data_IF_311370641192
#
_entry.id   IF_311370641192
#
_cell.length_a   1.000
_cell.length_b   1.000
_cell.length_c   1.000
_cell.angle_alpha   90.00
_cell.angle_beta   90.00
_cell.angle_gamma   90.00
#
_symmetry.space_group_name_H-M   'P 1'
#
loop_
_entity.id
_entity.type
_entity.pdbx_description
1 polymer ?
#
# COMPACT_ATOMS: atom_id res chain seq x y z
N UNK A 1 14.29 -34.09 -30.35
CA UNK A 1 13.41 -35.26 -29.87
C UNK A 1 12.88 -33.78 -28.97
N UNK A 2 11.54 -34.05 -29.16
CA UNK A 2 10.47 -33.33 -27.80
C UNK A 2 10.38 -34.12 -26.50
N UNK A 3 11.01 -33.44 -25.59
CA UNK A 3 10.36 -34.12 -24.43
C UNK A 3 9.68 -33.47 -23.99
N UNK A 4 8.24 -34.63 -24.19
CA UNK A 4 6.71 -34.39 -23.74
C UNK A 4 6.22 -33.71 -22.44
N UNK A 5 5.99 -32.83 -22.58
CA UNK A 5 5.43 -32.12 -21.24
C UNK A 5 4.49 -32.99 -20.15
N UNK A 6 4.28 -34.10 -20.80
CA UNK A 6 3.98 -35.19 -19.98
C UNK A 6 5.55 -36.08 -19.04
N UNK A 7 6.46 -35.97 -19.03
CA UNK A 7 7.59 -36.44 -18.84
C UNK A 7 7.95 -35.44 -17.57
N UNK A 8 7.95 -34.20 -17.60
CA UNK A 8 7.99 -33.41 -16.62
C UNK A 8 7.10 -33.63 -15.43
N UNK A 9 5.65 -33.85 -15.50
CA UNK A 9 4.62 -34.46 -14.88
C UNK A 9 4.65 -35.54 -14.10
N UNK A 10 5.53 -36.51 -14.58
CA UNK A 10 5.66 -37.62 -14.48
C UNK A 10 7.02 -37.55 -13.26
N UNK A 11 8.26 -36.87 -13.11
CA UNK A 11 9.27 -36.68 -12.49
C UNK A 11 8.72 -35.23 -11.13
N UNK A 12 7.91 -34.50 -11.75
CA UNK A 12 6.82 -34.32 -10.16
C UNK A 12 6.10 -35.13 -8.94
N UNK A 13 5.85 -36.17 -9.80
CA UNK A 13 5.15 -37.12 -8.59
C UNK A 13 6.26 -37.74 -8.23
N UNK A 14 7.37 -38.47 -9.51
CA UNK A 14 8.60 -39.25 -8.68
C UNK A 14 8.68 -38.83 -6.99
N UNK A 15 9.24 -37.18 -6.93
CA UNK A 15 9.71 -36.60 -5.86
C UNK A 15 9.23 -36.75 -4.33
N UNK A 16 8.13 -37.69 -4.20
CA UNK A 16 7.37 -37.63 -2.91
C UNK A 16 7.73 -39.26 -2.59
N UNK A 17 8.49 -39.95 -2.04
CA UNK A 17 8.66 -40.96 -1.61
C UNK A 17 8.24 -41.19 -0.01
N UNK A 18 7.41 -40.66 0.38
CA UNK A 18 6.59 -40.57 1.74
C UNK A 18 5.04 -41.06 1.26
N UNK A 19 5.11 -42.34 2.05
CA UNK A 19 3.26 -42.85 1.33
C UNK A 19 2.34 -41.74 2.49
N UNK A 20 2.28 -40.91 1.48
CA UNK A 20 0.77 -39.76 1.90
C UNK A 20 -0.40 -40.61 1.63
N UNK A 21 -0.82 -40.88 2.28
CA UNK A 21 -2.24 -41.53 2.42
C UNK A 21 -3.14 -40.64 1.45
N UNK A 22 -3.66 -41.49 0.46
CA UNK A 22 -4.69 -40.79 -0.55
C UNK A 22 -5.69 -40.72 -0.09
N UNK A 23 -6.26 -39.73 0.33
CA UNK A 23 -7.71 -39.54 0.86
C UNK A 23 -8.69 -39.44 -0.30
N UNK A 24 -9.43 -40.40 -0.40
CA UNK A 24 -10.36 -40.30 -1.44
C UNK A 24 -11.68 -39.13 -1.23
N UNK A 25 -11.22 -37.75 -1.74
CA UNK A 25 -12.28 -36.79 -1.07
C UNK A 25 -13.79 -36.73 -1.73
N UNK A 26 -14.69 -36.22 -1.35
CA UNK A 26 -15.92 -36.23 -2.28
C UNK A 26 -16.39 -35.25 -3.30
N UNK A 27 -16.51 -35.43 -4.21
CA UNK A 27 -16.43 -34.64 -6.11
C UNK A 27 -17.01 -33.71 -5.40
N UNK A 28 -18.41 -33.68 -4.96
CA UNK A 28 -19.12 -32.29 -4.05
C UNK A 28 -18.47 -31.83 -3.70
N UNK A 29 -17.67 -31.47 -2.78
CA UNK A 29 -17.55 -30.71 -1.97
C UNK A 29 -16.60 -29.44 -2.72
N UNK A 30 -15.83 -29.84 -3.97
CA UNK A 30 -15.38 -28.84 -4.87
C UNK A 30 -16.76 -27.78 -5.43
N UNK A 31 -17.71 -28.49 -5.85
CA UNK A 31 -18.59 -27.45 -6.29
C UNK A 31 -19.31 -27.16 -4.95
N UNK A 32 -19.83 -27.63 -4.08
CA UNK A 32 -20.32 -26.75 -2.88
C UNK A 32 -19.71 -25.81 -2.53
N UNK A 33 -18.36 -26.20 -1.70
CA UNK A 33 -17.41 -25.17 -1.40
C UNK A 33 -16.18 -24.46 -1.93
N UNK A 34 -15.64 -24.38 -2.67
CA UNK A 34 -14.55 -24.34 -3.41
C UNK A 34 -14.97 -23.27 -4.18
N UNK A 35 -15.94 -23.36 -5.28
CA UNK A 35 -16.49 -22.60 -6.27
C UNK A 35 -17.16 -21.51 -5.33
N UNK A 36 -18.02 -22.02 -4.42
CA UNK A 36 -18.52 -20.51 -4.03
C UNK A 36 -18.00 -19.87 -3.07
N UNK A 37 -16.50 -20.29 -2.27
CA UNK A 37 -15.87 -19.62 -1.25
C UNK A 37 -15.18 -18.41 -2.63
N UNK A 38 -14.98 -19.20 -3.84
CA UNK A 38 -13.90 -18.06 -4.90
C UNK A 38 -14.91 -16.97 -5.00
N UNK A 39 -16.37 -17.59 -5.48
CA UNK A 39 -17.30 -16.36 -6.32
C UNK A 39 -17.00 -15.04 -5.09
N UNK A 40 -17.83 -15.68 -3.92
CA UNK A 40 -18.23 -15.04 -2.51
C UNK A 40 -16.78 -13.83 -2.60
N UNK A 41 -14.94 -14.41 -2.51
CA UNK A 41 -14.09 -13.60 -2.49
C UNK A 41 -13.82 -12.80 -3.52
N UNK A 42 -14.42 -12.78 -4.57
CA UNK A 42 -14.41 -11.79 -6.10
C UNK A 42 -15.30 -10.90 -5.79
N UNK A 43 -16.54 -11.00 -5.33
CA UNK A 43 -17.57 -10.22 -5.29
C UNK A 43 -17.24 -9.15 -3.80
N UNK A 44 -16.62 -9.72 -2.87
CA UNK A 44 -16.22 -8.87 -1.56
C UNK A 44 -15.44 -8.08 -2.01
N UNK A 45 -14.74 -8.49 -2.97
CA UNK A 45 -13.19 -7.74 -3.27
C UNK A 45 -13.95 -6.88 -4.37
N UNK A 46 -14.80 -6.60 -4.95
CA UNK A 46 -14.95 -6.05 -5.95
C UNK A 46 -16.21 -5.02 -4.74
N UNK A 47 -16.71 -5.36 -3.74
CA UNK A 47 -17.87 -4.35 -3.41
C UNK A 47 -16.99 -3.71 -2.71
N UNK A 48 -15.74 -4.02 -1.72
CA UNK A 48 -15.02 -3.59 -1.13
C UNK A 48 -14.58 -2.32 -1.76
N UNK A 49 -14.08 -2.70 -2.96
CA UNK A 49 -13.28 -1.07 -3.80
C UNK A 49 -14.44 -0.33 -4.07
N UNK A 50 -15.56 -0.58 -3.88
CA UNK A 50 -16.80 0.51 -4.42
C UNK A 50 -17.03 1.15 -3.15
N UNK A 51 -17.06 0.51 -1.97
CA UNK A 51 -17.14 0.76 -0.87
C UNK A 51 -16.28 1.76 -0.54
N UNK A 52 -15.28 1.60 -0.83
CA UNK A 52 -13.97 2.53 -0.57
C UNK A 52 -13.79 3.97 -1.48
N UNK A 53 -14.44 3.56 -2.60
CA UNK A 53 -14.44 5.15 -3.27
C UNK A 53 -15.48 5.43 -2.54
N UNK A 54 -16.66 4.84 -2.50
CA UNK A 54 -17.83 5.67 -1.39
C UNK A 54 -17.41 6.52 -0.31
N UNK A 55 -16.39 5.96 0.32
CA UNK A 55 -15.97 6.34 1.48
C UNK A 55 -15.10 7.51 2.04
N UNK A 56 -14.37 7.40 0.20
CA UNK A 56 -13.01 8.04 0.04
C UNK A 56 -13.49 9.61 0.75
N UNK A 57 -12.97 10.25 1.42
CA UNK A 57 -13.39 11.78 1.19
C UNK A 57 -13.68 12.66 0.06
N UNK A 58 -15.05 13.04 -0.29
CA UNK A 58 -14.65 14.28 -1.26
C UNK A 58 -14.27 15.30 -1.45
N UNK A 59 -12.70 15.78 -1.89
CA UNK A 59 -11.85 16.67 -1.92
C UNK A 59 -12.23 18.01 -1.26
N UNK A 60 -11.97 17.49 0.31
CA UNK A 60 -12.18 19.10 1.08
C UNK A 60 -11.80 20.13 0.63
N UNK A 61 -12.37 21.23 0.34
CA UNK A 61 -11.77 22.50 0.06
C UNK A 61 -10.64 22.95 1.01
N UNK A 62 -9.64 22.58 1.10
CA UNK A 62 -8.45 23.03 2.22
C UNK A 62 -8.44 24.65 1.49
N UNK A 63 -8.25 25.27 2.63
CA UNK A 63 -8.52 27.18 2.74
C UNK A 63 -7.19 27.37 2.01
N UNK A 64 -7.29 28.42 1.25
CA UNK A 64 -6.83 28.52 0.20
C UNK A 64 -5.52 29.14 1.01
N UNK A 65 -5.27 29.27 2.38
CA UNK A 65 -3.86 30.00 3.38
C UNK A 65 -3.00 28.58 3.49
N UNK A 66 -3.88 27.59 3.66
CA UNK A 66 -3.04 26.95 4.01
C UNK A 66 -2.46 25.61 2.77
N UNK A 67 -3.38 25.76 1.99
CA UNK A 67 -2.74 25.19 0.33
C UNK A 67 -1.42 26.53 -0.02
N UNK A 68 -1.57 27.62 -0.04
CA UNK A 68 -0.68 28.26 -0.13
C UNK A 68 0.68 28.47 0.73
N UNK A 69 0.64 27.96 1.80
CA UNK A 69 1.82 27.57 2.53
C UNK A 69 2.47 26.18 2.24
N UNK A 70 1.72 25.01 1.81
CA UNK A 70 2.20 24.16 1.57
C UNK A 70 2.94 24.01 -0.04
N UNK A 71 2.33 25.02 -1.30
CA UNK A 71 2.65 25.19 -2.58
C UNK A 71 4.25 26.20 -2.32
N UNK A 72 4.20 27.01 -1.23
CA UNK A 72 5.76 27.43 -1.22
C UNK A 72 6.74 26.53 -0.71
N UNK A 73 6.23 25.43 0.33
CA UNK A 73 7.37 24.56 0.85
C UNK A 73 7.63 23.64 -0.55
N UNK A 74 6.65 23.20 -1.00
CA UNK A 74 6.98 22.59 -2.43
C UNK A 74 7.96 23.33 -3.60
N UNK A 75 7.34 24.22 -3.51
CA UNK A 75 8.66 25.13 -4.44
C UNK A 75 9.87 25.14 -4.18
N UNK A 76 10.34 25.59 -2.68
CA UNK A 76 11.25 25.38 -2.68
C UNK A 76 12.08 23.66 -2.64
N UNK A 77 11.28 22.69 -1.79
CA UNK A 77 12.01 21.58 -2.76
C UNK A 77 11.96 21.45 -3.81
N UNK A 78 11.61 21.65 -4.71
CA UNK A 78 11.51 21.31 -6.10
C UNK A 78 12.66 22.29 -7.05
N UNK A 79 12.81 23.52 -6.17
CA UNK A 79 13.92 24.29 -6.37
C UNK A 79 15.64 23.58 -5.80
N UNK A 80 15.64 23.02 -4.38
CA UNK A 80 16.50 22.03 -4.35
C UNK A 80 17.09 21.35 -5.15
N UNK A 81 15.77 20.19 -5.49
CA UNK A 81 15.58 18.99 -6.30
C UNK A 81 16.21 19.12 -7.99
N UNK A 82 14.99 20.23 -8.57
CA UNK A 82 15.62 20.29 -10.04
C UNK A 82 16.30 21.98 -10.42
N UNK A 83 17.25 22.47 -9.26
CA UNK A 83 17.99 23.26 -8.97
C UNK A 83 18.95 23.61 -10.62
N UNK A 84 19.40 22.21 -10.94
CA UNK A 84 20.59 21.93 -12.04
C UNK A 84 20.17 22.44 -13.38
N UNK A 85 18.54 22.55 -13.35
CA UNK A 85 17.71 22.81 -14.73
C UNK A 85 17.88 24.09 -14.91
N UNK A 86 18.34 25.15 -14.26
CA UNK A 86 18.09 26.14 -14.01
C UNK A 86 19.41 27.13 -14.10
N UNK A 87 19.52 28.15 -15.32
CA UNK A 87 21.27 28.88 -15.08
C UNK A 87 21.53 29.49 -13.81
N UNK A 88 22.88 29.52 -13.62
CA UNK A 88 23.47 30.32 -12.43
C UNK A 88 22.17 31.54 -12.03
N UNK A 89 22.23 32.41 -12.84
CA UNK A 89 21.72 33.83 -12.78
C UNK A 89 19.84 33.49 -12.04
N UNK A 90 19.52 33.03 -12.73
CA UNK A 90 18.14 32.35 -12.31
C UNK A 90 17.62 31.76 -11.49
N UNK A 91 18.82 30.77 -10.90
CA UNK A 91 18.81 29.78 -9.79
C UNK A 91 18.97 30.82 -8.63
N UNK A 92 19.78 32.11 -8.36
CA UNK A 92 20.25 32.74 -7.58
C UNK A 92 19.34 33.84 -7.15
N UNK A 93 18.76 34.11 -7.83
CA UNK A 93 17.45 35.21 -8.09
C UNK A 93 16.17 34.81 -7.39
N UNK A 94 15.57 33.15 -7.86
CA UNK A 94 15.37 32.14 -6.95
C UNK A 94 15.28 31.96 -5.63
N UNK A 95 16.30 32.07 -5.19
CA UNK A 95 16.99 31.45 -4.13
C UNK A 95 16.65 32.52 -3.22
N UNK A 96 17.37 33.67 -3.41
CA UNK A 96 17.73 35.25 -2.84
C UNK A 96 15.79 35.33 -2.70
N UNK A 97 15.06 35.69 -3.22
CA UNK A 97 13.56 36.00 -3.61
C UNK A 97 13.07 34.73 -1.82
N UNK A 98 13.21 33.18 -2.09
CA UNK A 98 12.88 32.05 -1.51
C UNK A 98 13.07 32.12 0.18
N UNK A 99 14.39 32.45 0.29
CA UNK A 99 15.26 32.57 1.26
C UNK A 99 14.20 33.84 2.10
N UNK A 100 13.91 35.37 1.33
CA UNK A 100 13.51 36.05 1.98
C UNK A 100 11.76 35.49 2.49
N UNK A 101 11.24 34.94 1.70
CA UNK A 101 9.85 34.63 1.71
C UNK A 101 9.77 33.54 2.84
N UNK A 102 10.62 32.34 3.11
CA UNK A 102 10.16 31.67 3.77
C UNK A 102 10.97 31.72 5.40
N UNK A 103 12.04 32.71 5.01
CA UNK A 103 12.83 33.62 6.60
C UNK A 103 11.26 34.00 7.41
N UNK A 104 11.33 35.33 6.80
CA UNK A 104 10.27 36.38 6.90
C UNK A 104 8.67 35.69 7.05
N UNK A 105 8.67 34.17 7.11
CA UNK A 105 7.52 33.67 7.30
C UNK A 105 5.83 34.63 7.06
N UNK A 106 6.08 35.29 5.46
CA UNK A 106 4.47 35.72 5.36
C UNK A 106 3.77 35.31 4.79
N UNK A 107 4.05 33.77 4.67
CA UNK A 107 2.85 32.86 4.32
C UNK A 107 2.37 31.79 4.89
N UNK A 108 3.13 31.81 6.10
CA UNK A 108 2.89 30.83 7.74
C UNK A 108 1.23 31.58 7.95
N UNK A 109 0.75 29.96 8.24
CA UNK A 109 -0.85 29.99 9.09
C UNK A 109 -0.25 30.35 10.38
N UNK A 110 -0.58 31.57 10.73
CA UNK A 110 -0.68 31.83 12.02
C UNK A 110 -1.65 31.11 13.01
N UNK A 111 -0.94 30.15 13.39
CA UNK A 111 -2.22 29.57 14.34
C UNK A 111 -1.90 30.56 16.06
N UNK A 112 -3.36 30.90 15.75
CA UNK A 112 -2.96 31.60 17.56
C UNK A 112 -2.00 31.56 17.97
N UNK A 113 -0.97 31.79 18.18
CA UNK A 113 -0.20 32.10 19.30
C UNK A 113 -0.92 32.24 20.65
N UNK A 114 -1.24 31.34 21.55
CA UNK A 114 -1.79 31.16 22.89
C UNK A 114 -1.40 29.68 23.33
N UNK A 115 -0.29 29.23 23.56
CA UNK A 115 0.19 28.73 24.94
C UNK A 115 -0.23 27.68 25.15
N UNK A 116 -0.75 26.81 24.34
CA UNK A 116 -0.98 25.25 24.84
C UNK A 116 -0.73 24.42 23.62
N UNK A 117 -0.02 23.58 23.42
CA UNK A 117 -0.17 22.71 21.89
C UNK A 117 -1.34 22.24 22.51
N UNK A 118 -1.85 22.04 21.35
CA UNK A 118 -3.56 22.17 21.46
C UNK A 118 -3.37 20.29 21.70
N UNK A 119 -3.99 19.53 22.30
CA UNK A 119 -3.63 17.87 22.19
C UNK A 119 -4.25 17.60 20.61
N UNK A 120 -3.68 17.16 20.35
CA UNK A 120 -3.74 16.43 18.81
C UNK A 120 -5.05 15.95 18.53
N UNK A 121 -6.08 15.53 19.65
CA UNK A 121 -7.56 15.63 19.82
C UNK A 121 -8.39 16.42 19.60
N UNK A 122 -8.02 17.50 20.35
CA UNK A 122 -8.80 19.03 20.74
C UNK A 122 -9.18 19.90 19.42
N UNK A 123 -8.38 19.16 18.47
CA UNK A 123 -8.52 20.15 17.14
C UNK A 123 -9.98 19.42 16.27
N UNK A 124 -10.83 19.95 15.89
CA UNK A 124 -11.57 19.48 14.80
C UNK A 124 -11.52 19.24 13.65
N UNK A 125 -10.29 19.74 13.02
CA UNK A 125 -9.89 19.44 11.62
C UNK A 125 -8.64 17.97 11.91
N UNK A 126 -8.07 17.73 13.21
CA UNK A 126 -6.95 16.93 13.10
C UNK A 126 -7.94 15.48 13.92
N UNK A 127 -9.05 15.74 14.69
CA UNK A 127 -9.72 14.91 14.95
C UNK A 127 -10.86 13.97 13.63
N UNK A 128 -11.47 14.98 13.27
CA UNK A 128 -11.64 14.42 11.49
C UNK A 128 -10.62 13.94 10.42
N UNK A 129 -9.03 14.10 10.55
CA UNK A 129 -8.11 14.07 9.87
C UNK A 129 -7.55 12.36 10.10
N UNK A 130 -7.90 12.35 11.48
CA UNK A 130 -7.51 10.84 11.98
C UNK A 130 -8.28 9.98 11.72
N UNK A 131 -9.89 10.67 11.97
CA UNK A 131 -11.33 9.69 11.55
C UNK A 131 -11.41 9.29 10.39
N UNK A 132 -11.01 10.28 9.35
CA UNK A 132 -10.88 9.58 7.79
C UNK A 132 -9.81 8.83 7.55
N UNK A 133 -8.85 8.80 8.22
CA UNK A 133 -7.48 7.95 8.12
C UNK A 133 -7.80 6.79 8.65
N UNK A 134 -8.60 6.59 10.04
CA UNK A 134 -9.05 5.55 10.96
C UNK A 134 -10.14 4.75 10.02
N UNK A 135 -10.91 5.51 9.39
CA UNK A 135 -12.25 5.16 8.95
C UNK A 135 -11.18 4.14 7.26
N UNK A 136 -10.57 4.54 6.63
CA UNK A 136 -9.76 4.18 5.86
C UNK A 136 -9.05 2.68 6.29
N UNK A 137 -8.35 2.80 7.43
CA UNK A 137 -7.97 1.27 7.64
C UNK A 137 -9.07 0.64 8.65
N UNK A 138 -9.97 0.77 9.32
CA UNK A 138 -11.18 0.18 9.42
C UNK A 138 -11.86 -0.39 8.22
N UNK A 139 -12.51 0.20 7.15
CA UNK A 139 -12.79 -0.39 6.05
C UNK A 139 -12.08 -1.27 5.42
N UNK A 140 -10.76 -1.78 5.43
CA UNK A 140 -9.85 -2.04 5.22
C UNK A 140 -9.78 -3.73 6.12
N UNK A 141 -9.90 -3.55 7.45
CA UNK A 141 -9.82 -4.45 8.48
C UNK A 141 -11.08 -5.26 8.27
N UNK A 142 -12.53 -4.44 8.80
CA UNK A 142 -13.84 -5.59 8.84
C UNK A 142 -14.21 -5.96 7.74
N UNK A 143 -14.23 -6.36 6.65
CA UNK A 143 -14.37 -7.00 5.85
C UNK A 143 -13.93 -8.19 5.64
N UNK A 144 -12.34 -8.23 5.81
CA UNK A 144 -11.45 -9.54 6.13
C UNK A 144 -11.76 -10.29 7.61
N UNK A 145 -12.38 -9.93 8.54
CA UNK A 145 -12.55 -10.62 9.72
C UNK A 145 -13.48 -11.23 9.65
N UNK A 146 -14.78 -10.16 9.04
CA UNK A 146 -16.25 -10.64 8.81
C UNK A 146 -16.34 -12.62 8.27
N UNK A 147 -15.54 -12.12 6.53
CA UNK A 147 -15.47 -12.81 6.05
C UNK A 147 -14.47 -14.73 6.53
N UNK A 148 -13.57 -14.24 7.06
CA UNK A 148 -12.90 -15.39 8.12
C UNK A 148 -13.72 -15.82 9.22
N UNK A 149 -14.69 -14.85 10.09
CA UNK A 149 -15.51 -15.55 10.92
C UNK A 149 -16.73 -16.61 9.87
N UNK A 150 -17.08 -15.54 8.78
CA UNK A 150 -18.41 -16.78 8.30
C UNK A 150 -17.63 -18.20 7.07
N UNK A 151 -16.54 -18.04 6.76
CA UNK A 151 -15.87 -19.64 6.40
C UNK A 151 -15.82 -20.28 7.44
N UNK A 152 -15.27 -20.09 8.51
CA UNK A 152 -14.91 -20.62 9.62
C UNK A 152 -16.62 -21.19 10.26
N UNK A 153 -17.69 -20.34 10.13
CA UNK A 153 -19.10 -21.05 10.99
C UNK A 153 -19.64 -22.12 9.89
N UNK A 154 -19.62 -21.74 8.44
CA UNK A 154 -20.07 -22.45 7.67
C UNK A 154 -19.32 -23.68 6.71
N UNK A 155 -17.85 -23.74 6.91
CA UNK A 155 -17.10 -24.29 6.13
C UNK A 155 -16.26 -25.42 7.34
N UNK A 156 -16.22 -25.53 8.04
CA UNK A 156 -15.63 -25.79 9.34
C UNK A 156 -15.48 -27.47 9.42
N UNK A 157 -14.78 -28.27 9.63
CA UNK A 157 -14.91 -29.67 10.15
C UNK A 157 -14.61 -30.68 9.26
N UNK A 158 -14.01 -30.20 8.17
CA UNK A 158 -13.70 -31.12 6.82
C UNK A 158 -12.04 -30.95 5.66
N UNK A 159 -11.50 -31.64 5.56
CA UNK A 159 -10.29 -31.15 4.50
C UNK A 159 -10.82 -31.18 2.61
N UNK A 160 -10.74 -30.07 2.17
CA UNK A 160 -10.87 -29.77 0.59
C UNK A 160 -10.57 -30.48 0.01
N UNK A 161 -8.96 -29.98 -0.34
CA UNK A 161 -8.29 -30.62 -1.42
C UNK A 161 -6.47 -30.73 -1.05
N UNK A 162 -5.90 -31.38 -1.82
CA UNK A 162 -4.65 -31.40 -1.91
C UNK A 162 -3.92 -30.81 -2.26
N UNK A 163 -3.11 -29.92 -2.02
CA UNK A 163 -1.68 -29.22 -2.55
C UNK A 163 -0.81 -29.86 -3.39
N UNK A 164 -0.14 -29.09 -4.99
CA UNK A 164 0.65 -30.22 -5.64
C UNK A 164 2.29 -29.77 -4.86
N UNK A 165 2.47 -28.81 -4.01
CA UNK A 165 4.17 -28.47 -2.94
C UNK A 165 3.93 -28.60 -1.91
N UNK A 166 5.03 -29.34 -1.68
CA UNK A 166 5.61 -29.61 0.01
C UNK A 166 5.27 -28.92 0.87
N UNK A 167 4.90 -28.36 1.72
CA UNK A 167 4.75 -27.36 2.57
C UNK A 167 5.46 -27.42 3.99
N UNK A 168 5.89 -26.24 4.86
CA UNK A 168 6.69 -26.87 5.56
C UNK A 168 5.87 -26.91 7.45
N UNK A 169 5.79 -27.85 8.24
CA UNK A 169 5.11 -28.03 8.82
C UNK A 169 4.37 -26.69 10.33
N UNK A 170 5.44 -25.68 9.85
CA UNK A 170 4.77 -24.43 10.67
C UNK A 170 3.30 -23.97 9.39
N UNK A 171 3.28 -24.47 8.31
CA UNK A 171 1.61 -23.85 8.06
C UNK A 171 0.79 -24.92 8.37
N UNK A 172 1.21 -25.89 9.26
CA UNK A 172 -0.34 -26.70 9.51
C UNK A 172 -1.12 -25.89 10.43
N UNK A 173 -0.80 -25.41 11.08
CA UNK A 173 -1.44 -24.83 12.36
C UNK A 173 -2.57 -23.88 11.88
N UNK A 174 -1.89 -23.28 10.55
CA UNK A 174 -2.60 -22.29 10.44
C UNK A 174 -3.73 -23.18 9.14
N UNK A 175 -3.41 -24.06 8.48
CA UNK A 175 -3.47 -24.42 7.24
C UNK A 175 -4.58 -25.52 7.78
N UNK A 176 -4.53 -26.32 8.80
CA UNK A 176 -5.29 -27.66 8.97
C UNK A 176 -6.56 -26.86 10.14
N UNK A 177 -6.58 -25.73 10.63
CA UNK A 177 -7.37 -24.65 12.10
C UNK A 177 -8.48 -24.93 11.52
N UNK A 178 -9.48 -26.07 12.25
CA UNK A 178 -10.86 -26.57 11.41
C UNK A 178 -10.77 -27.95 11.32
N UNK A 179 -9.82 -28.89 11.26
CA UNK A 179 -9.62 -30.33 11.11
C UNK A 179 -8.91 -30.73 12.18
N UNK A 180 -9.83 -31.50 13.46
CA UNK A 180 -9.09 -32.20 14.59
C UNK A 180 -8.36 -33.11 14.21
N UNK A 181 -7.64 -33.00 13.40
CA UNK A 181 -6.73 -34.38 13.26
C UNK A 181 -4.78 -34.48 12.75
N UNK A 182 -4.35 -34.66 14.08
CA UNK A 182 -2.60 -34.07 13.96
C UNK A 182 -1.86 -34.98 13.19
N UNK A 183 -2.36 -36.16 13.03
CA UNK A 183 -1.12 -37.04 12.05
C UNK A 183 -1.63 -36.92 10.26
N UNK A 184 -2.80 -35.42 9.93
CA UNK A 184 -2.50 -35.71 8.66
C UNK A 184 -1.56 -34.66 8.26
N UNK A 185 -1.14 -35.40 6.99
CA UNK A 185 0.20 -34.20 6.21
C UNK A 185 -0.50 -33.30 5.41
N UNK A 186 0.57 -31.96 5.81
CA UNK A 186 0.52 -30.76 5.75
C UNK A 186 0.20 -30.10 4.19
N UNK A 187 0.07 -30.85 3.37
CA UNK A 187 -0.74 -30.89 2.14
C UNK A 187 -2.20 -31.24 1.73
N UNK A 188 -2.57 -31.21 2.78
CA UNK A 188 -4.13 -31.37 3.12
C UNK A 188 -4.57 -29.83 3.42
N UNK A 189 -5.62 -29.64 3.12
CA UNK A 189 -5.94 -28.21 3.02
C UNK A 189 -7.28 -27.91 3.72
N UNK A 190 -7.30 -27.12 4.83
CA UNK A 190 -9.08 -26.81 5.16
C UNK A 190 -9.39 -26.21 4.25
N UNK A 191 -10.97 -25.55 4.17
CA UNK A 191 -11.87 -24.49 3.30
C UNK A 191 -11.16 -23.10 4.23
N UNK A 192 -10.47 -22.81 5.44
CA UNK A 192 -10.20 -21.71 6.06
C UNK A 192 -9.05 -21.34 5.18
N UNK A 193 -7.74 -22.40 4.62
CA UNK A 193 -7.10 -22.21 4.20
C UNK A 193 -7.50 -21.85 2.73
N UNK A 194 -8.03 -22.41 1.95
CA UNK A 194 -8.24 -21.90 0.29
C UNK A 194 -8.89 -20.45 0.52
N UNK A 195 -9.56 -20.08 1.52
CA UNK A 195 -9.39 -18.84 2.24
C UNK A 195 -8.18 -17.54 1.80
N UNK A 196 -7.49 -18.26 2.88
CA UNK A 196 -6.36 -17.32 2.83
C UNK A 196 -5.15 -17.63 1.87
N UNK A 197 -5.25 -18.38 1.42
CA UNK A 197 -4.66 -18.68 -0.16
C UNK A 197 -5.58 -17.82 -1.24
N UNK A 198 -7.00 -17.63 -0.85
CA UNK A 198 -7.42 -16.45 -2.35
C UNK A 198 -7.48 -15.09 -2.04
N UNK A 199 -7.59 -14.88 -0.68
CA UNK A 199 -7.25 -13.44 -0.43
C UNK A 199 -5.80 -13.08 -0.68
N UNK A 200 -4.61 -13.87 -0.66
CA UNK A 200 -3.63 -13.28 -1.46
C UNK A 200 -3.41 -13.31 -2.25
N UNK A 201 -3.71 -14.31 -3.25
CA UNK A 201 -3.55 -14.55 -4.39
C UNK A 201 -4.78 -13.94 -5.62
N UNK A 202 -5.71 -13.29 -5.28
CA UNK A 202 -7.01 -12.46 -6.00
C UNK A 202 -6.36 -11.41 -5.79
N UNK A 203 -5.20 -10.88 -5.73
CA UNK A 203 -5.00 -9.11 -6.18
C UNK A 203 -4.35 -9.12 -7.46
N UNK A 204 -3.70 -9.81 -8.25
CA UNK A 204 -3.65 -9.75 -9.44
C UNK A 204 -5.34 -9.96 -10.55
N UNK A 205 -5.62 -10.76 -9.77
CA UNK A 205 -7.36 -10.78 -10.11
C UNK A 205 -8.24 -9.13 -9.90
N UNK A 206 -7.74 -8.94 -9.05
CA UNK A 206 -8.06 -7.56 -9.00
C UNK A 206 -7.91 -6.60 -10.11
N UNK A 207 -6.70 -6.59 -10.04
CA UNK A 207 -6.06 -5.57 -10.83
C UNK A 207 -6.08 -5.90 -12.52
N UNK A 208 -6.79 -6.29 -12.81
CA UNK A 208 -7.32 -7.09 -14.33
C UNK A 208 -8.84 -6.70 -14.57
N UNK A 209 -9.43 -7.01 -13.08
CA UNK A 209 -10.84 -6.70 -13.39
C UNK A 209 -10.63 -5.16 -12.89
N UNK A 210 -10.18 -4.28 -12.05
CA UNK A 210 -10.65 -2.83 -11.79
C UNK A 210 -8.97 -2.17 -12.04
N UNK A 211 -9.38 -1.42 -12.87
CA UNK A 211 -8.13 -0.63 -13.52
C UNK A 211 -7.50 0.13 -12.43
N UNK A 212 -8.12 0.81 -11.39
CA UNK A 212 -7.68 1.11 -10.18
C UNK A 212 -7.57 0.68 -9.01
N UNK A 213 -6.02 0.33 -8.36
CA UNK A 213 -5.74 -0.61 -7.37
C UNK A 213 -5.14 0.17 -6.28
N UNK A 214 -5.07 1.43 -6.05
CA UNK A 214 -4.66 2.27 -4.95
C UNK A 214 -5.42 2.27 -3.69
N UNK A 215 -6.12 1.90 -3.86
CA UNK A 215 -7.29 1.60 -2.47
C UNK A 215 -7.14 0.13 -2.14
N UNK A 216 -7.25 -0.86 -3.12
CA UNK A 216 -7.02 -2.47 -2.78
C UNK A 216 -5.31 -2.82 -2.10
N UNK A 217 -4.19 -2.09 -2.08
CA UNK A 217 -3.25 -2.46 -1.86
C UNK A 217 -2.64 -2.08 -0.33
N UNK A 218 -2.71 -2.51 0.16
CA UNK A 218 -2.48 -2.94 2.03
C UNK A 218 -1.40 -1.87 2.73
N UNK A 219 0.04 -2.21 1.51
CA UNK A 219 0.93 -0.69 1.32
C UNK A 219 0.56 0.29 1.06
N UNK A 220 -0.08 0.69 0.08
CA UNK A 220 -0.49 1.98 -0.03
C UNK A 220 -0.82 3.06 0.68
N UNK A 221 -1.48 2.71 1.84
CA UNK A 221 -1.85 3.30 3.03
C UNK A 221 -1.09 3.80 3.53
N UNK A 222 0.60 3.82 2.67
CA UNK A 222 1.95 4.48 2.94
C UNK A 222 1.58 5.79 1.76
N UNK A 223 0.73 6.70 1.58
CA UNK A 223 0.65 7.77 1.16
C UNK A 223 2.22 8.53 1.37
N UNK A 224 2.52 9.60 0.73
CA UNK A 224 3.42 10.64 1.23
C UNK A 224 2.95 11.46 2.13
N UNK A 225 3.65 11.95 2.84
CA UNK A 225 3.35 12.59 4.24
C UNK A 225 2.58 13.82 4.04
N UNK A 226 1.62 13.79 3.61
CA UNK A 226 0.44 15.12 3.81
C UNK A 226 0.60 16.05 4.98
N UNK A 227 1.38 16.98 4.10
CA UNK A 227 1.80 17.93 5.60
C UNK A 227 0.80 18.17 6.58
N UNK A 228 0.84 18.19 7.81
CA UNK A 228 -0.45 17.65 8.68
C UNK A 228 -0.99 17.06 9.05
N UNK A 229 -0.24 15.97 9.60
CA UNK A 229 -0.07 14.63 10.01
C UNK A 229 0.38 15.11 12.00
N UNK A 230 -0.41 15.13 12.66
CA UNK A 230 0.09 15.02 14.27
C UNK A 230 1.14 13.86 14.32
N UNK A 231 2.50 14.52 14.69
CA UNK A 231 3.66 14.29 14.55
C UNK A 231 4.21 14.63 13.51
N UNK A 232 4.32 15.46 12.31
CA UNK A 232 5.14 16.19 11.89
C UNK A 232 5.77 17.70 12.43
N UNK A 233 7.03 17.87 11.69
CA UNK A 233 7.37 19.49 12.24
C UNK A 233 6.48 20.11 11.88
N UNK A 234 6.25 21.14 12.99
CA UNK A 234 5.05 22.21 12.53
C UNK A 234 5.71 22.76 11.22
N UNK A 235 4.80 23.54 10.44
CA UNK A 235 4.81 23.92 9.35
C UNK A 235 6.38 25.09 8.80
N UNK A 236 6.53 26.16 10.28
CA UNK A 236 7.06 26.83 10.60
C UNK A 236 8.78 26.55 10.60
N UNK A 237 8.77 25.16 11.76
CA UNK A 237 9.87 24.77 11.64
C UNK A 237 10.80 24.38 10.07
N UNK A 238 9.41 23.67 9.39
CA UNK A 238 10.21 23.25 8.05
C UNK A 238 10.43 24.43 7.14
N UNK A 239 9.84 25.63 7.33
CA UNK A 239 9.59 26.65 6.24
C UNK A 239 11.68 27.34 6.61
N UNK A 240 11.73 27.05 7.95
CA UNK A 240 13.03 27.83 8.12
C UNK A 240 13.79 27.28 7.75
N UNK A 241 13.61 25.12 8.12
CA UNK A 241 14.95 24.54 7.73
C UNK A 241 14.84 24.35 6.45
N UNK A 242 14.69 24.52 5.56
CA UNK A 242 14.58 24.84 4.02
C UNK A 242 15.24 26.27 3.56
N UNK A 243 14.80 27.57 4.60
CA UNK A 243 15.47 28.84 4.06
C UNK A 243 17.29 28.13 4.24
N UNK A 244 17.63 27.38 5.23
CA UNK A 244 18.91 27.49 5.71
C UNK A 244 19.19 26.11 4.54
N UNK A 245 18.79 25.08 4.60
CA UNK A 245 19.23 24.62 2.84
C UNK A 245 19.59 25.69 1.74
N UNK A 246 17.88 26.54 1.65
CA UNK A 246 18.48 26.79 0.64
C UNK A 246 19.72 27.95 0.53
N UNK A 247 20.10 28.70 1.49
CA UNK A 247 21.39 29.27 2.14
C UNK A 247 22.80 28.41 1.40
N UNK A 248 22.57 27.60 1.98
CA UNK A 248 23.74 26.66 1.61
C UNK A 248 23.63 25.99 -0.13
N UNK A 249 22.57 25.77 -0.64
CA UNK A 249 22.44 25.17 -1.47
C UNK A 249 23.28 25.64 -2.92
N UNK A 250 24.16 25.11 -3.47
CA UNK A 250 24.92 25.69 -5.21
C UNK A 250 24.37 25.31 -6.18
N UNK A 251 24.12 26.31 -7.22
CA UNK A 251 23.65 26.12 -8.68
C UNK A 251 24.85 24.72 -9.67
N UNK A 252 24.78 23.52 -9.34
CA UNK A 252 25.15 22.71 -10.53
C UNK A 252 24.44 22.77 -11.62
N UNK A 253 24.88 23.27 -12.93
CA UNK A 253 24.03 23.74 -13.99
C UNK A 253 24.64 22.89 -14.88
N UNK A 254 22.96 22.01 -15.18
CA UNK A 254 23.67 20.99 -16.45
C UNK A 254 23.58 21.30 -17.30
N UNK A 255 24.05 22.24 -17.72
CA UNK A 255 24.18 22.83 -19.21
C UNK A 255 25.63 23.02 -19.31
N UNK A 256 26.49 23.24 -18.16
CA UNK A 256 28.54 23.18 -18.44
C UNK A 256 28.58 21.77 -19.30
N UNK A 257 29.24 21.84 -20.18
CA UNK A 257 29.85 20.83 -21.26
C UNK A 257 28.38 19.27 -21.63
N UNK A 258 27.46 20.23 -22.17
CA UNK A 258 26.33 19.05 -22.58
C UNK A 258 26.92 19.29 -24.19
N UNK A 259 27.08 20.08 -24.54
CA UNK A 259 28.00 19.79 -26.13
C UNK A 259 28.96 18.85 -26.25
N UNK A 260 29.86 18.45 -25.27
CA UNK A 260 30.98 18.04 -25.16
C UNK A 260 30.23 16.13 -24.93
N UNK A 261 29.27 16.46 -23.57
CA UNK A 261 28.59 14.82 -23.42
C UNK A 261 27.77 14.60 -24.60
N UNK A 262 26.93 15.71 -25.77
CA UNK A 262 26.33 14.59 -26.41
C UNK A 262 27.36 14.55 -27.65
N UNK A 263 28.30 15.09 -27.76
CA UNK A 263 29.82 14.65 -28.96
C UNK A 263 30.03 13.27 -28.44
N UNK A 264 30.28 12.97 -27.49
CA UNK A 264 30.67 11.06 -26.78
C UNK A 264 30.01 10.69 -27.23
N UNK A 265 28.32 10.37 -26.96
CA UNK A 265 27.16 10.21 -27.22
C UNK A 265 26.78 9.84 -29.14
N UNK A 266 27.47 10.71 -29.65
CA UNK A 266 26.87 10.25 -31.27
C UNK A 266 28.06 10.35 -32.15
N UNK A 267 29.17 10.61 -31.18
CA UNK A 267 30.51 10.70 -32.21
C UNK A 267 30.73 9.08 -32.15
#
# INVERSE_FOLDING_TARGET
MALSVWSVWSLITAGSAGAVAELTLDPKLKYWVLLPISIVMVLTGILRQYIMDLIAPNTKGVPRVKLTESQWIYKAQALLANGSNLSAEAFQLRKEHLIEVLAGGKYLVKLNTDGQAPSPLSDPNLSENMFSMAKGNLANFIPQTIIMWWVNHFFAGFVLMKLPFPLTPRFKEMLQSGVMTADLDVRWVSSISWYFISVLGLNPVYNLLLSDTESIDINAAQQPPTMGGPGEPQPEAVMKGLANDLTIAENESCFDDIEQRVLEKYS
#
